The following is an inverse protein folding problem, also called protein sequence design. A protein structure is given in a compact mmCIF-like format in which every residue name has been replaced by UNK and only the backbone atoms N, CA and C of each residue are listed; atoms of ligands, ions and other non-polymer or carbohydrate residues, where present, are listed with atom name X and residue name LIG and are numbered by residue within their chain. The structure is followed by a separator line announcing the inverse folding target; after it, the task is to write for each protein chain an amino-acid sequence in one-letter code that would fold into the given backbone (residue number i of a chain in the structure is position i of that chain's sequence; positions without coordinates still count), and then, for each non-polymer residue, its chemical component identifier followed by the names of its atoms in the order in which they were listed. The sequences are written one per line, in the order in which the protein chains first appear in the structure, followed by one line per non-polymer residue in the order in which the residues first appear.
data_IF_325571783314
#
_entry.id   IF_325571783314
#
_cell.length_a   1.000
_cell.length_b   1.000
_cell.length_c   1.000
_cell.angle_alpha   90.00
_cell.angle_beta   90.00
_cell.angle_gamma   90.00
#
_symmetry.space_group_name_H-M   'P 1'
#
loop_
_entity.id
_entity.type
_entity.pdbx_description
1 polymer ?
#
# COMPACT_ATOMS: atom_id res chain seq x y z
N UNK A 1 -6.24 -12.49 27.41
CA UNK A 1 -5.23 -11.81 27.75
C UNK A 1 -4.55 -11.77 26.84
N UNK A 2 -4.33 -10.38 26.39
CA UNK A 2 -3.96 -9.46 25.04
C UNK A 2 -2.43 -9.36 25.32
N UNK A 3 -1.59 -9.22 24.25
CA UNK A 3 0.21 -9.41 23.99
C UNK A 3 0.03 -8.14 24.71
N UNK A 4 -0.76 -7.30 24.83
CA UNK A 4 0.05 -6.02 26.12
C UNK A 4 -0.20 -6.16 26.92
N UNK A 5 -0.68 -6.82 27.60
CA UNK A 5 -1.09 -7.43 29.01
C UNK A 5 -0.29 -8.37 29.55
N UNK A 6 0.53 -9.25 28.08
CA UNK A 6 1.33 -9.79 28.68
C UNK A 6 2.58 -9.31 28.73
N UNK A 7 3.02 -8.41 28.05
CA UNK A 7 4.25 -7.36 27.69
C UNK A 7 4.29 -6.66 29.37
N UNK A 8 3.31 -6.16 29.40
CA UNK A 8 3.32 -5.72 31.43
C UNK A 8 3.98 -6.51 31.98
N UNK A 9 3.36 -7.68 32.11
CA UNK A 9 3.70 -9.31 33.12
C UNK A 9 5.37 -9.64 33.15
N UNK A 10 5.06 -9.49 31.95
CA UNK A 10 6.68 -10.59 31.39
C UNK A 10 7.71 -9.96 30.70
N UNK A 11 7.25 -8.80 30.59
CA UNK A 11 8.33 -7.47 29.73
C UNK A 11 8.49 -7.87 28.20
N UNK A 12 9.45 -8.86 28.10
CA UNK A 12 9.62 -9.30 26.49
C UNK A 12 8.71 -10.43 26.34
N UNK A 13 7.75 -10.33 25.07
CA UNK A 13 6.61 -10.87 24.68
C UNK A 13 6.90 -10.71 23.10
N UNK A 14 7.00 -12.04 22.50
CA UNK A 14 7.63 -12.33 20.31
C UNK A 14 6.03 -12.67 20.19
N UNK A 15 5.35 -12.23 19.28
CA UNK A 15 4.47 -12.84 18.59
C UNK A 15 4.90 -13.35 17.34
N UNK A 16 4.17 -14.79 16.98
CA UNK A 16 4.74 -15.75 16.18
C UNK A 16 4.44 -15.23 14.50
N UNK A 17 5.45 -14.99 13.77
CA UNK A 17 5.09 -14.45 12.79
C UNK A 17 3.58 -15.18 11.96
N UNK A 18 3.01 -16.93 11.77
CA UNK A 18 2.13 -17.39 11.59
C UNK A 18 0.65 -16.52 12.45
N UNK A 19 0.76 -15.89 12.91
CA UNK A 19 -0.55 -15.13 13.61
C UNK A 19 -0.43 -14.41 12.79
N UNK A 20 0.13 -13.46 11.98
CA UNK A 20 0.03 -12.00 11.17
C UNK A 20 0.10 -12.28 10.10
N UNK A 21 0.71 -13.70 9.02
CA UNK A 21 1.13 -13.74 7.90
C UNK A 21 1.11 -15.11 7.95
N UNK A 22 0.58 -15.48 6.17
CA UNK A 22 0.40 -16.87 6.33
C UNK A 22 2.06 -17.90 6.32
N UNK A 23 1.47 -18.47 7.08
CA UNK A 23 2.54 -19.98 7.21
C UNK A 23 3.44 -20.92 5.58
N UNK A 24 4.44 -20.88 5.74
CA UNK A 24 5.18 -21.63 4.46
C UNK A 24 4.42 -23.07 4.76
N UNK A 25 4.21 -23.31 3.20
CA UNK A 25 3.63 -24.62 3.24
C UNK A 25 4.12 -25.84 4.48
N UNK A 26 5.45 -25.80 4.06
CA UNK A 26 6.39 -26.92 5.04
C UNK A 26 6.50 -26.56 6.72
N UNK A 27 6.27 -25.03 7.09
CA UNK A 27 5.99 -24.53 8.24
C UNK A 27 5.95 -25.61 9.36
N UNK A 28 6.46 -26.14 10.45
CA UNK A 28 6.10 -26.63 11.74
C UNK A 28 5.16 -25.50 12.81
N UNK A 29 3.99 -25.76 12.32
CA UNK A 29 2.77 -24.75 13.48
C UNK A 29 2.85 -25.40 14.80
N UNK A 30 2.64 -24.42 15.40
CA UNK A 30 3.02 -24.29 16.89
C UNK A 30 1.95 -25.19 17.41
N UNK A 31 0.58 -24.56 16.66
CA UNK A 31 -0.84 -25.08 17.15
C UNK A 31 -1.78 -25.56 16.30
N UNK A 32 -2.52 -26.50 16.70
CA UNK A 32 -3.44 -27.24 15.64
C UNK A 32 -4.71 -25.90 14.81
N UNK A 33 -4.73 -25.42 15.57
CA UNK A 33 -5.85 -24.23 14.98
C UNK A 33 -4.98 -23.17 13.84
N UNK A 34 -3.89 -23.01 13.86
CA UNK A 34 -3.09 -22.60 13.07
C UNK A 34 -3.02 -23.41 11.13
N UNK A 35 -3.63 -24.44 11.62
CA UNK A 35 -3.38 -25.95 9.97
C UNK A 35 -4.78 -26.00 9.26
N UNK A 36 -5.71 -25.32 9.89
CA UNK A 36 -7.01 -25.87 9.57
C UNK A 36 -8.35 -24.78 9.39
N UNK A 37 -8.66 -24.81 8.06
CA UNK A 37 -9.68 -23.81 7.77
C UNK A 37 -10.98 -24.38 9.13
N UNK A 38 -10.77 -23.76 10.24
CA UNK A 38 -11.86 -23.55 10.91
C UNK A 38 -12.98 -22.40 10.60
N UNK A 39 -13.84 -22.30 10.69
CA UNK A 39 -15.18 -21.83 9.93
C UNK A 39 -15.28 -20.85 8.83
N UNK A 40 -14.41 -21.29 7.80
CA UNK A 40 -14.63 -20.38 6.65
C UNK A 40 -16.03 -20.45 6.06
N UNK A 41 -16.23 -19.52 5.64
CA UNK A 41 -17.69 -19.57 4.88
C UNK A 41 -17.55 -20.26 3.29
N UNK A 42 -18.79 -20.45 2.80
CA UNK A 42 -18.18 -20.97 1.49
C UNK A 42 -18.27 -20.02 0.42
N UNK A 43 -18.50 -18.52 0.89
CA UNK A 43 -18.04 -17.47 0.40
C UNK A 43 -16.53 -17.64 -0.04
N UNK A 44 -16.12 -16.72 -1.11
CA UNK A 44 -14.63 -16.12 -1.24
C UNK A 44 -15.12 -14.75 -0.46
N UNK A 45 -13.93 -14.98 0.39
CA UNK A 45 -13.58 -13.70 1.71
C UNK A 45 -12.52 -12.89 1.35
N UNK A 46 -12.61 -11.84 1.14
CA UNK A 46 -11.36 -10.87 1.46
C UNK A 46 -11.48 -9.83 2.45
N UNK A 47 -10.44 -9.70 2.96
CA UNK A 47 -10.35 -8.50 3.90
C UNK A 47 -9.64 -7.20 3.23
N UNK A 48 -10.34 -5.81 3.39
CA UNK A 48 -9.99 -5.40 2.77
C UNK A 48 -9.33 -3.96 3.89
N UNK A 49 -8.23 -3.80 3.75
CA UNK A 49 -7.21 -2.67 4.39
C UNK A 49 -7.48 -1.25 3.97
N UNK A 50 -8.36 -0.11 4.53
CA UNK A 50 -8.95 0.70 3.76
C UNK A 50 -9.78 1.60 5.08
N UNK A 51 -9.49 3.02 4.88
CA UNK A 51 -10.46 3.82 5.58
C UNK A 51 -11.94 3.41 5.10
N UNK A 52 -12.92 4.17 5.74
CA UNK A 52 -13.74 3.54 5.93
C UNK A 52 -14.72 4.20 4.85
N UNK A 53 -14.13 5.71 4.42
CA UNK A 53 -14.94 5.88 3.22
C UNK A 53 -14.05 5.65 2.03
N UNK A 54 -12.65 4.96 1.83
CA UNK A 54 -12.25 4.46 0.91
C UNK A 54 -12.58 2.89 0.92
N UNK A 55 -13.18 2.06 1.74
CA UNK A 55 -13.87 0.57 2.09
C UNK A 55 -15.41 1.23 1.10
N UNK A 56 -16.06 2.33 1.50
CA UNK A 56 -17.33 2.53 0.90
C UNK A 56 -17.24 2.70 -0.49
N UNK A 57 -16.08 3.90 -1.05
CA UNK A 57 -16.07 3.67 -2.42
C UNK A 57 -15.65 2.47 -3.05
N UNK A 58 -14.63 1.77 -2.40
CA UNK A 58 -14.35 0.25 -3.64
C UNK A 58 -15.19 -0.30 -3.03
N UNK A 59 -16.40 -0.45 -2.35
CA UNK A 59 -17.42 -1.57 -2.64
C UNK A 59 -18.56 -0.85 -3.80
N UNK A 60 -18.87 0.34 -3.52
CA UNK A 60 -19.43 0.49 -4.76
C UNK A 60 -19.07 0.18 -6.19
N UNK A 61 -18.01 0.00 -6.13
CA UNK A 61 -17.45 -0.69 -7.39
C UNK A 61 -17.53 -2.19 -8.10
N UNK A 62 -18.02 -2.97 -6.35
CA UNK A 62 -18.36 -3.83 -6.63
C UNK A 62 -19.77 -4.35 -5.66
N UNK A 63 -20.58 -4.10 -6.40
CA UNK A 63 -22.31 -3.57 -6.01
C UNK A 63 -23.32 -5.57 -5.90
N UNK A 64 -22.34 -6.44 -6.76
CA UNK A 64 -22.73 -7.68 -6.29
C UNK A 64 -22.53 -8.82 -5.10
N UNK A 65 -21.75 -7.72 -4.46
CA UNK A 65 -20.40 -8.63 -3.45
C UNK A 65 -20.97 -8.61 -2.37
N UNK A 66 -21.05 -8.97 -0.91
CA UNK A 66 -21.42 -8.85 0.31
C UNK A 66 -20.31 -8.20 0.75
N UNK A 67 -21.13 -7.21 2.16
CA UNK A 67 -19.89 -6.63 2.98
C UNK A 67 -20.38 -7.44 4.09
N UNK A 68 -18.82 -7.60 5.05
CA UNK A 68 -18.80 -7.97 6.04
C UNK A 68 -18.16 -6.75 6.55
N UNK A 69 -19.26 -5.69 7.62
CA UNK A 69 -18.39 -4.56 7.85
C UNK A 69 -18.97 -4.41 9.49
N UNK A 70 -18.53 -2.83 9.61
CA UNK A 70 -18.99 -2.54 11.14
C UNK A 70 -20.47 -2.03 10.89
N UNK A 71 -20.50 -1.73 12.23
CA UNK A 71 -21.86 -1.21 12.38
C UNK A 71 -22.00 0.45 11.52
N UNK A 72 -20.90 0.67 11.78
CA UNK A 72 -20.82 2.22 11.36
C UNK A 72 -20.84 2.41 10.12
N UNK A 73 -20.27 1.46 9.15
CA UNK A 73 -20.44 1.28 7.77
C UNK A 73 -21.47 1.43 7.06
N UNK A 74 -22.43 0.82 7.52
CA UNK A 74 -23.79 0.25 6.99
C UNK A 74 -24.71 1.50 6.44
N UNK A 75 -24.56 2.45 6.59
CA UNK A 75 -25.51 3.64 6.44
C UNK A 75 -24.47 4.20 4.95
N UNK A 76 -23.17 3.75 4.83
CA UNK A 76 -22.70 4.43 3.57
C UNK A 76 -22.39 3.54 2.47
N UNK A 77 -22.81 2.43 2.61
CA UNK A 77 -22.71 0.74 1.93
C UNK A 77 -24.50 0.98 0.94
N UNK A 78 -24.08 0.37 -0.71
CA UNK A 78 -25.33 -0.03 -0.64
C UNK A 78 -25.20 -2.01 -0.89
N UNK A 79 -24.18 -2.14 -0.59
CA UNK A 79 -24.10 -3.92 -0.45
C UNK A 79 -24.98 -4.57 0.41
N UNK A 80 -25.48 -5.90 0.27
CA UNK A 80 -25.95 -6.45 1.46
C UNK A 80 -24.98 -6.40 2.43
N UNK A 81 -25.19 -5.65 3.29
CA UNK A 81 -24.26 -5.50 4.87
C UNK A 81 -24.48 -6.89 6.03
N UNK A 82 -23.13 -7.40 6.28
CA UNK A 82 -23.40 -7.95 7.49
C UNK A 82 -22.22 -7.17 8.79
N UNK A 83 -23.26 -6.69 9.37
CA UNK A 83 -22.27 -6.13 10.72
C UNK A 83 -21.28 -7.18 11.47
N UNK A 84 -20.37 -7.08 11.92
CA UNK A 84 -20.00 -7.90 13.04
C UNK A 84 -19.71 -7.14 13.99
N UNK A 85 -19.83 -5.94 14.48
CA UNK A 85 -19.51 -5.45 15.94
C UNK A 85 -19.41 -3.51 15.31
N UNK A 86 -19.13 -2.60 16.01
CA UNK A 86 -18.62 -1.57 15.85
C UNK A 86 -17.12 -1.87 15.97
N UNK A 87 -16.52 -1.03 15.11
CA UNK A 87 -15.41 -0.15 14.68
C UNK A 87 -14.56 0.23 15.77
N UNK A 88 -15.02 0.49 16.84
CA UNK A 88 -14.43 1.26 18.10
C UNK A 88 -14.29 0.00 19.30
N UNK A 89 -15.25 -1.02 19.38
CA UNK A 89 -15.57 -2.05 20.23
C UNK A 89 -14.96 -3.43 19.95
N UNK A 90 -13.58 -3.73 19.60
CA UNK A 90 -13.09 -4.83 19.48
C UNK A 90 -13.59 -6.29 20.15
N UNK A 91 -14.41 -6.26 21.67
CA UNK A 91 -15.11 -6.78 21.96
C UNK A 91 -16.45 -7.38 21.36
N UNK A 92 -17.18 -6.46 20.73
CA UNK A 92 -18.47 -6.44 20.20
C UNK A 92 -17.87 -7.20 18.58
N UNK A 93 -16.99 -6.97 18.20
CA UNK A 93 -16.29 -7.47 16.72
C UNK A 93 -15.97 -9.21 17.36
N UNK A 94 -15.33 -9.11 18.32
CA UNK A 94 -15.14 -10.67 18.98
C UNK A 94 -16.55 -11.51 18.96
N UNK A 95 -17.04 -10.88 20.16
CA UNK A 95 -18.60 -11.90 19.80
C UNK A 95 -19.84 -12.00 18.53
N UNK A 96 -19.43 -10.77 17.55
CA UNK A 96 -20.28 -10.87 16.17
C UNK A 96 -19.90 -11.82 15.08
N UNK A 97 -18.34 -11.77 15.12
CA UNK A 97 -17.35 -12.22 14.32
C UNK A 97 -17.86 -13.84 13.62
N UNK A 98 -18.08 -14.86 14.36
CA UNK A 98 -18.55 -15.90 14.24
C UNK A 98 -20.30 -15.90 14.01
N UNK A 99 -21.35 -15.52 13.87
CA UNK A 99 -22.24 -15.54 13.24
C UNK A 99 -22.65 -14.49 12.53
N UNK A 100 -21.71 -14.13 12.01
CA UNK A 100 -22.09 -13.17 10.80
C UNK A 100 -21.25 -13.51 9.81
N UNK A 101 -19.89 -14.48 10.06
CA UNK A 101 -19.40 -15.67 9.19
C UNK A 101 -20.46 -16.31 8.73
N UNK A 102 -21.11 -17.16 9.72
CA UNK A 102 -22.55 -18.16 9.09
C UNK A 102 -23.21 -17.55 8.42
N UNK A 103 -23.61 -16.34 8.89
CA UNK A 103 -24.48 -15.83 8.19
C UNK A 103 -24.81 -15.19 6.94
N UNK A 104 -23.64 -14.89 6.61
CA UNK A 104 -22.88 -14.99 4.90
C UNK A 104 -23.25 -16.36 4.06
N UNK A 105 -22.95 -17.63 4.74
CA UNK A 105 -23.47 -18.69 4.00
C UNK A 105 -24.73 -18.84 3.98
N UNK A 106 -25.78 -18.36 5.22
CA UNK A 106 -27.15 -18.13 5.11
C UNK A 106 -27.88 -17.23 3.50
N UNK A 107 -27.44 -16.46 3.46
CA UNK A 107 -27.94 -15.65 2.65
C UNK A 107 -27.13 -16.07 1.39
N UNK A 108 -26.30 -16.74 0.75
CA UNK A 108 -25.59 -17.31 -0.23
C UNK A 108 -24.88 -16.02 -1.35
N UNK A 109 -24.32 -15.77 -0.08
CA UNK A 109 -23.08 -14.81 -0.69
C UNK A 109 -22.06 -15.67 -1.32
N UNK A 110 -21.87 -15.20 -2.59
CA UNK A 110 -20.37 -15.80 -3.30
C UNK A 110 -19.39 -14.82 -3.10
N UNK A 111 -19.14 -13.88 -3.31
CA UNK A 111 -17.97 -12.87 -3.12
C UNK A 111 -18.32 -11.84 -1.79
N UNK A 112 -17.26 -11.85 -0.96
CA UNK A 112 -17.76 -11.22 0.37
C UNK A 112 -16.44 -9.90 0.85
N UNK A 113 -16.31 -8.93 0.48
CA UNK A 113 -14.98 -7.74 1.11
C UNK A 113 -15.49 -7.79 3.03
N UNK A 114 -14.57 -7.93 3.31
CA UNK A 114 -14.82 -7.77 4.80
C UNK A 114 -13.57 -6.82 5.58
N UNK A 115 -14.39 -5.43 6.04
CA UNK A 115 -13.19 -4.28 7.02
C UNK A 115 -12.71 -4.92 7.69
N UNK A 116 -11.30 -5.05 7.38
CA UNK A 116 -9.98 -4.89 8.32
C UNK A 116 -10.17 -4.37 10.06
N UNK A 117 -10.27 -5.47 10.98
CA UNK A 117 -10.27 -4.84 12.13
C UNK A 117 -8.97 -4.07 12.65
N UNK A 118 -8.55 -3.56 14.36
CA UNK A 118 -7.13 -3.10 14.68
C UNK A 118 -6.82 -4.54 15.11
N UNK A 119 -5.01 -4.44 14.20
CA UNK A 119 -3.99 -5.09 14.76
C UNK A 119 -3.40 -5.37 16.14
N UNK A 120 -4.09 -4.88 17.51
CA UNK A 120 -3.94 -4.46 18.80
C UNK A 120 -5.04 -4.84 19.31
N UNK A 121 -4.41 -5.16 21.17
CA UNK A 121 -5.19 -5.91 22.01
C UNK A 121 -5.98 -6.78 21.69
N UNK A 122 -7.11 -6.81 22.07
CA UNK A 122 -8.25 -7.74 21.60
C UNK A 122 -8.63 -8.32 19.47
N UNK A 123 -8.14 -6.92 19.24
CA UNK A 123 -8.43 -6.75 17.72
C UNK A 123 -7.87 -7.40 17.29
N UNK A 124 -6.22 -8.02 17.84
CA UNK A 124 -5.49 -9.00 17.15
C UNK A 124 -6.33 -10.11 17.22
N UNK A 125 -6.71 -10.71 17.76
CA UNK A 125 -7.38 -12.29 18.41
C UNK A 125 -8.46 -12.32 16.91
N UNK A 126 -9.31 -11.38 16.79
CA UNK A 126 -10.01 -10.97 15.74
C UNK A 126 -9.72 -10.75 14.62
N UNK A 127 -8.61 -10.00 14.25
CA UNK A 127 -8.28 -10.03 13.07
C UNK A 127 -7.23 -11.61 12.50
N UNK A 128 -6.60 -12.41 13.79
CA UNK A 128 -6.09 -13.44 13.32
C UNK A 128 -7.31 -14.59 12.96
N UNK A 129 -8.33 -14.35 13.68
CA UNK A 129 -9.15 -15.33 13.00
C UNK A 129 -10.08 -14.91 11.50
N UNK A 130 -10.27 -13.75 11.30
CA UNK A 130 -11.04 -13.46 9.71
C UNK A 130 -9.81 -13.13 9.21
N UNK A 131 -8.32 -12.98 9.11
CA UNK A 131 -7.58 -13.32 8.08
C UNK A 131 -7.59 -15.03 7.38
N UNK A 132 -7.21 -15.92 8.28
CA UNK A 132 -7.71 -17.26 7.83
C UNK A 132 -8.73 -17.57 7.24
N UNK A 133 -10.28 -17.24 8.13
CA UNK A 133 -11.37 -17.15 6.70
C UNK A 133 -11.28 -16.47 5.86
N UNK A 134 -10.30 -15.18 5.11
CA UNK A 134 -9.84 -14.71 4.16
C UNK A 134 -8.85 -15.53 3.54
N UNK A 135 -8.66 -16.80 3.91
CA UNK A 135 -7.31 -17.82 3.27
C UNK A 135 -6.06 -16.58 3.08
N UNK A 136 -5.97 -15.61 3.75
CA UNK A 136 -4.53 -14.81 3.77
C UNK A 136 -4.66 -13.72 2.55
N UNK A 137 -6.22 -13.64 1.63
CA UNK A 137 -6.74 -12.52 0.62
C UNK A 137 -6.59 -11.57 1.76
N UNK A 138 -5.98 -10.15 0.85
CA UNK A 138 -6.19 -9.13 1.59
C UNK A 138 -5.86 -8.05 0.13
N UNK A 139 -6.99 -7.22 0.23
CA UNK A 139 -6.92 -5.98 -0.54
C UNK A 139 -6.56 -4.58 -0.08
N UNK A 140 -6.36 -3.77 -0.68
CA UNK A 140 -5.54 -2.66 -0.23
C UNK A 140 -5.84 -1.97 -1.48
N UNK A 141 -7.50 -0.98 -1.55
CA UNK A 141 -7.79 0.04 -2.80
C UNK A 141 -7.18 0.64 -3.12
N UNK A 142 -6.28 1.30 -2.50
CA UNK A 142 -5.51 2.38 -2.73
C UNK A 142 -4.02 2.10 -2.77
N UNK A 143 -3.71 1.23 -3.02
CA UNK A 143 -2.14 0.55 -2.76
C UNK A 143 -1.82 0.82 -4.71
N UNK A 144 -0.84 1.76 -5.09
CA UNK A 144 -0.26 1.95 -6.35
C UNK A 144 0.64 0.75 -6.44
N UNK A 145 0.22 -0.02 -7.13
CA UNK A 145 1.05 -0.77 -7.82
C UNK A 145 2.04 0.30 -8.77
N UNK A 146 3.34 0.17 -8.12
CA UNK A 146 4.46 0.50 -9.01
C UNK A 146 5.35 -0.56 -9.74
N UNK A 147 5.19 -0.29 -10.67
CA UNK A 147 6.15 -1.85 -11.70
C UNK A 147 7.19 -0.88 -12.52
N UNK A 148 8.40 -1.26 -11.76
CA UNK A 148 9.71 -0.84 -12.93
C UNK A 148 10.20 -1.59 -14.21
N UNK A 149 9.97 -0.88 -15.15
CA UNK A 149 10.16 -1.18 -16.41
C UNK A 149 11.62 -0.67 -16.81
N UNK A 150 12.86 -2.07 -16.48
CA UNK A 150 14.15 -1.48 -16.94
C UNK A 150 14.54 -2.47 -18.00
N UNK A 151 15.80 -2.18 -18.86
CA UNK A 151 16.47 -2.97 -20.21
C UNK A 151 16.83 -2.12 -20.57
N UNK A 152 18.16 -2.94 -21.61
CA UNK A 152 19.01 -2.37 -22.70
C UNK A 152 18.44 -1.41 -23.60
N UNK A 153 19.05 -0.39 -24.21
CA UNK A 153 18.51 0.33 -25.56
C UNK A 153 18.07 -0.91 -26.45
N UNK A 154 17.04 -0.08 -27.32
CA UNK A 154 16.16 -1.28 -27.93
C UNK A 154 15.45 -2.04 -27.29
N UNK A 155 15.26 -2.58 -25.86
CA UNK A 155 14.84 -3.50 -25.52
C UNK A 155 13.32 -3.58 -25.54
N UNK A 156 12.52 -2.61 -26.47
CA UNK A 156 10.95 -2.46 -26.26
C UNK A 156 10.04 -1.54 -25.12
N UNK A 157 10.88 -1.53 -24.08
CA UNK A 157 10.70 -0.41 -23.24
C UNK A 157 9.63 0.53 -23.24
N UNK A 158 9.70 1.47 -24.71
CA UNK A 158 8.59 2.02 -24.87
C UNK A 158 7.60 1.12 -25.90
N UNK A 159 7.52 0.50 -26.20
CA UNK A 159 6.39 -0.45 -26.95
C UNK A 159 5.41 -0.92 -25.17
N UNK A 160 6.08 -1.62 -24.53
CA UNK A 160 5.53 -1.90 -22.90
C UNK A 160 4.81 -0.61 -22.38
N UNK A 161 5.07 0.04 -21.96
CA UNK A 161 5.06 2.11 -21.45
C UNK A 161 4.04 2.36 -22.19
N UNK A 162 3.70 2.15 -23.91
CA UNK A 162 2.50 2.52 -24.44
C UNK A 162 1.44 1.57 -24.39
N UNK A 163 1.62 0.23 -24.32
CA UNK A 163 0.50 -0.40 -24.04
C UNK A 163 0.06 -0.21 -22.37
N UNK A 164 0.89 -0.37 -21.35
CA UNK A 164 0.72 -0.16 -20.35
C UNK A 164 -0.59 1.12 -19.88
N UNK A 165 0.07 2.45 -20.50
CA UNK A 165 -0.73 3.33 -20.64
C UNK A 165 -1.89 3.36 -21.30
N UNK A 166 -2.37 2.68 -22.58
CA UNK A 166 -3.53 1.95 -22.85
C UNK A 166 -4.38 1.62 -22.40
N UNK A 167 -3.57 0.65 -21.19
CA UNK A 167 -4.95 0.23 -19.79
C UNK A 167 -4.98 1.06 -18.58
N UNK A 168 -4.71 2.68 -18.94
CA UNK A 168 -4.96 3.10 -18.01
C UNK A 168 -3.67 3.56 -16.78
N UNK A 169 -2.59 2.85 -17.16
CA UNK A 169 -1.29 3.45 -15.94
C UNK A 169 -1.04 4.27 -16.12
N UNK A 170 -0.90 4.96 -15.19
CA UNK A 170 0.09 6.39 -15.36
C UNK A 170 1.80 5.68 -15.60
N UNK A 171 2.22 6.66 -16.30
CA UNK A 171 3.88 6.78 -17.47
C UNK A 171 4.53 7.66 -17.03
N UNK A 172 5.40 7.16 -15.58
CA UNK A 172 6.49 8.24 -15.38
C UNK A 172 7.63 7.99 -16.21
N UNK A 173 8.50 8.42 -16.67
CA UNK A 173 9.59 8.29 -17.45
C UNK A 173 10.94 9.47 -17.40
N UNK A 174 11.51 8.51 -15.90
CA UNK A 174 12.51 9.00 -15.36
C UNK A 174 13.29 10.16 -15.88
N UNK A 175 13.67 9.91 -17.83
CA UNK A 175 14.68 10.50 -18.28
C UNK A 175 13.79 12.00 -18.84
N UNK A 176 12.36 12.12 -18.65
CA UNK A 176 11.52 13.29 -18.93
C UNK A 176 11.48 14.03 -17.50
N UNK A 177 11.59 13.51 -16.95
CA UNK A 177 11.23 14.18 -15.37
C UNK A 177 12.70 14.61 -15.77
N UNK A 178 13.92 14.12 -15.68
CA UNK A 178 15.53 15.01 -15.37
C UNK A 178 15.29 15.48 -16.41
N UNK A 179 14.66 15.99 -17.82
CA UNK A 179 14.81 17.15 -18.33
C UNK A 179 13.75 18.29 -18.45
N UNK A 180 12.84 18.18 -17.53
CA UNK A 180 12.04 19.16 -17.59
C UNK A 180 12.52 20.67 -16.64
N UNK A 181 12.70 21.69 -16.91
CA UNK A 181 13.56 22.81 -16.56
C UNK A 181 12.80 23.16 -15.53
N UNK A 182 11.80 23.09 -15.20
CA UNK A 182 11.34 23.63 -13.93
C UNK A 182 12.01 22.88 -12.84
N UNK A 183 12.24 21.18 -12.92
CA UNK A 183 12.97 20.58 -11.40
C UNK A 183 14.27 21.70 -10.90
N UNK A 184 15.10 21.90 -12.28
CA UNK A 184 16.44 22.90 -11.91
C UNK A 184 16.00 24.64 -11.91
N UNK A 185 14.82 24.73 -11.10
CA UNK A 185 14.19 26.37 -10.94
C UNK A 185 14.28 26.11 -9.23
N UNK A 186 14.52 27.27 -9.04
CA UNK A 186 14.66 28.27 -7.50
C UNK A 186 15.64 27.69 -6.83
N UNK A 187 15.11 26.86 -5.52
CA UNK A 187 16.38 26.32 -4.48
C UNK A 187 17.10 25.37 -5.21
N UNK A 188 16.90 24.72 -6.19
CA UNK A 188 17.89 23.48 -7.07
C UNK A 188 18.89 24.09 -7.76
N UNK A 189 18.63 25.29 -8.66
CA UNK A 189 19.17 25.83 -9.59
C UNK A 189 20.50 26.50 -8.18
N UNK A 190 19.92 26.97 -7.31
CA UNK A 190 20.80 27.76 -6.54
C UNK A 190 21.92 26.73 -5.46
N UNK A 191 21.18 25.94 -5.33
CA UNK A 191 22.32 24.76 -4.52
C UNK A 191 23.18 24.17 -5.38
N UNK A 192 22.80 23.76 -6.87
CA UNK A 192 23.84 23.27 -7.89
C UNK A 192 25.00 24.42 -8.30
N UNK A 193 24.26 26.04 -7.86
CA UNK A 193 25.06 26.96 -8.30
C UNK A 193 26.45 26.43 -7.51
N UNK A 194 25.61 26.59 -5.91
CA UNK A 194 26.37 26.72 -4.68
C UNK A 194 27.64 25.32 -4.83
N UNK A 195 27.66 24.19 -5.34
CA UNK A 195 28.45 23.10 -5.43
C UNK A 195 29.01 23.19 -7.00
N UNK A 196 28.50 23.56 -7.67
CA UNK A 196 29.48 23.89 -9.30
C UNK A 196 30.08 25.04 -9.59
N UNK A 197 29.64 25.94 -8.39
CA UNK A 197 30.05 27.21 -9.38
C UNK A 197 29.21 27.53 -10.43
N UNK A 198 29.19 29.07 -10.74
CA UNK A 198 28.74 30.24 -11.88
C UNK A 198 28.68 29.45 -12.79
N UNK A 199 29.85 28.88 -13.10
CA UNK A 199 29.98 28.49 -14.22
C UNK A 199 29.10 27.47 -15.28
N UNK A 200 28.11 27.21 -14.55
CA UNK A 200 26.86 25.94 -14.90
C UNK A 200 25.90 27.02 -15.35
N UNK A 201 25.95 28.45 -15.16
CA UNK A 201 24.33 29.10 -15.34
C UNK A 201 24.41 29.84 -16.65
N UNK A 202 23.41 29.72 -17.74
CA UNK A 202 23.72 30.79 -19.02
C UNK A 202 23.76 31.64 -18.67
N UNK A 203 24.07 32.81 -19.82
CA UNK A 203 23.38 34.36 -19.57
C UNK A 203 21.82 34.87 -19.86
N UNK A 204 21.00 33.82 -20.05
CA UNK A 204 19.98 33.89 -20.01
C UNK A 204 18.96 33.82 -18.55
N UNK A 205 20.13 33.20 -17.16
CA UNK A 205 20.17 32.66 -16.45
C UNK A 205 19.68 31.29 -15.88
N UNK A 206 19.66 30.65 -17.22
CA UNK A 206 19.32 28.91 -17.07
C UNK A 206 20.49 28.36 -16.64
N UNK A 207 20.15 26.54 -16.38
CA UNK A 207 21.30 25.49 -16.17
C UNK A 207 21.63 25.37 -17.60
N UNK A 208 23.17 25.50 -17.55
CA UNK A 208 23.91 24.69 -18.69
C UNK A 208 24.24 23.51 -18.01
N UNK A 209 22.88 22.64 -18.48
CA UNK A 209 23.28 21.02 -18.46
C UNK A 209 24.32 20.04 -18.83
N UNK A 210 24.98 20.84 -20.00
CA UNK A 210 25.90 19.99 -20.26
C UNK A 210 27.39 20.11 -19.88
N UNK A 211 27.57 21.51 -19.01
CA UNK A 211 28.70 22.21 -18.46
C UNK A 211 28.52 21.10 -17.11
N UNK A 212 27.50 21.16 -16.44
CA UNK A 212 27.34 20.52 -15.17
C UNK A 212 27.37 19.27 -15.09
N UNK A 213 27.11 18.50 -16.39
CA UNK A 213 27.06 17.25 -16.68
C UNK A 213 29.04 17.31 -16.33
N UNK A 214 29.48 17.62 -17.26
CA UNK A 214 31.08 17.29 -17.51
C UNK A 214 31.62 17.59 -16.17
N UNK A 215 30.81 18.71 -15.42
CA UNK A 215 31.69 19.18 -13.88
C UNK A 215 31.40 17.88 -12.94
N UNK A 216 30.01 17.39 -13.00
CA UNK A 216 29.50 15.91 -11.77
C UNK A 216 30.19 15.01 -12.75
N UNK A 217 30.42 14.65 -13.79
CA UNK A 217 30.83 13.20 -14.04
C UNK A 217 32.06 13.35 -14.38
N UNK A 218 32.97 14.38 -13.97
CA UNK A 218 34.64 14.38 -13.34
C UNK A 218 35.15 13.77 -12.44
N UNK A 219 34.49 13.49 -11.15
CA UNK A 219 34.70 12.75 -10.20
C UNK A 219 33.41 11.85 -9.58
N UNK A 220 33.58 10.89 -8.96
CA UNK A 220 32.82 10.14 -7.64
C UNK A 220 32.11 11.01 -6.90
N UNK A 221 33.08 11.65 -6.06
CA UNK A 221 32.20 13.04 -5.28
C UNK A 221 31.27 13.92 -6.08
N UNK A 222 31.34 14.57 -7.36
CA UNK A 222 30.64 15.31 -8.25
C UNK A 222 29.62 14.72 -8.67
N UNK A 223 29.38 13.61 -9.11
CA UNK A 223 28.02 12.69 -8.68
C UNK A 223 27.54 12.25 -7.33
N UNK A 224 28.00 12.32 -6.51
CA UNK A 224 27.69 11.91 -5.13
C UNK A 224 26.39 13.46 -4.91
N UNK A 225 27.64 14.32 -5.11
CA UNK A 225 27.04 16.10 -4.56
C UNK A 225 25.48 15.84 -5.98
N UNK A 226 25.38 15.66 -7.04
CA UNK A 226 24.57 16.00 -7.77
C UNK A 226 23.33 15.05 -7.29
N UNK A 227 23.80 13.70 -7.23
CA UNK A 227 22.17 13.17 -6.50
C UNK A 227 21.75 13.12 -5.25
N UNK A 228 22.71 13.74 -4.86
CA UNK A 228 22.36 14.57 -3.21
C UNK A 228 21.44 15.49 -3.28
N UNK A 229 21.68 16.62 -4.39
CA UNK A 229 21.01 17.43 -4.84
C UNK A 229 19.38 17.35 -6.02
N UNK A 230 19.50 16.80 -6.31
CA UNK A 230 18.30 16.26 -7.17
C UNK A 230 17.23 15.44 -6.97
N UNK A 231 17.73 14.83 -5.49
CA UNK A 231 17.19 13.32 -5.30
C UNK A 231 15.81 14.00 -4.59
N UNK A 232 16.10 15.19 -3.73
CA UNK A 232 15.42 15.59 -2.93
C UNK A 232 13.99 16.45 -3.57
N UNK A 233 14.90 16.63 -5.22
CA UNK A 233 13.40 17.59 -5.92
C UNK A 233 12.74 16.86 -6.70
N UNK A 234 13.15 16.01 -6.83
CA UNK A 234 12.51 14.65 -7.68
C UNK A 234 11.48 14.27 -6.31
N UNK A 235 11.31 13.63 -5.63
CA UNK A 235 10.81 13.33 -4.36
C UNK A 235 9.51 14.29 -4.01
N UNK A 236 10.08 15.58 -3.86
CA UNK A 236 8.85 16.69 -3.93
C UNK A 236 8.08 16.71 -4.66
N UNK A 237 8.35 16.51 -6.38
CA UNK A 237 7.86 16.88 -7.84
C UNK A 237 6.48 15.65 -7.61
N UNK A 238 6.99 14.81 -7.65
CA UNK A 238 6.33 13.36 -7.16
C UNK A 238 5.13 13.49 -6.84
N UNK A 239 5.26 14.04 -5.01
CA UNK A 239 4.42 14.05 -4.53
C UNK A 239 3.12 15.04 -4.85
N UNK A 240 3.80 15.93 -5.41
CA UNK A 240 2.36 16.92 -6.48
C UNK A 240 1.60 16.59 -7.61
N UNK A 241 1.83 15.72 -7.94
CA UNK A 241 1.22 15.41 -9.92
C UNK A 241 0.32 13.57 -9.28
N UNK A 242 0.60 13.04 -8.10
CA UNK A 242 -0.13 11.89 -7.84
C UNK A 242 -1.38 12.05 -6.79
N UNK A 243 -1.68 12.88 -6.98
CA UNK A 243 -3.01 13.43 -6.81
C UNK A 243 -4.44 12.87 -7.62
N UNK A 244 -4.91 12.13 -7.89
CA UNK A 244 -5.98 11.64 -8.38
C UNK A 244 -7.03 10.82 -7.50
#
# INVERSE_FOLDING_TARGET
VSVEQLRRMLGRVDVDRAVLEKPAENAKVASPGMKYKHYAPKADVYMVDASAEDYAAFLHTHPEAAALCFNEDVPYLKNRCVPYGSAADSLSQAHGLFTSLHHLDEIGAKTVYARMPRKSGVGLAVYNRLIRACAFRIVTPNEQLVIGLTGQTGAGKSTVAKQLKARGCVIIDCDAVTHDPSLYAGTCLTELQNAFGRAIIKEDGTLDRRRLANLAFASEEGKAKLNAITSRDLSASQKGDCRI
#
